data_IF_528160108703
#
_entry.id   IF_528160108703
#
_cell.length_a   1.000
_cell.length_b   1.000
_cell.length_c   1.000
_cell.angle_alpha   90.00
_cell.angle_beta   90.00
_cell.angle_gamma   90.00
#
_symmetry.space_group_name_H-M   'P 1'
#
loop_
_entity.id
_entity.type
_entity.pdbx_description
1 polymer ?
#
# COMPACT_ATOMS: atom_id res chain seq x y z
N UNK A 1 -38.79 -16.90 -67.19
CA UNK A 1 -38.81 -15.21 -67.17
C UNK A 1 -37.41 -14.91 -66.71
N UNK A 2 -36.39 -14.81 -67.81
CA UNK A 2 -36.81 -13.42 -68.56
C UNK A 2 -35.22 -12.33 -67.56
N UNK A 3 -34.75 -12.20 -68.06
CA UNK A 3 -33.35 -11.32 -67.93
C UNK A 3 -34.00 -9.81 -67.57
N UNK A 4 -33.24 -9.21 -66.81
CA UNK A 4 -32.89 -7.91 -67.13
C UNK A 4 -32.22 -6.87 -65.69
N UNK A 5 -30.79 -6.39 -65.82
CA UNK A 5 -30.40 -5.03 -65.42
C UNK A 5 -30.68 -3.80 -66.65
N UNK A 6 -30.84 -3.08 -66.26
CA UNK A 6 -29.57 -1.74 -66.80
C UNK A 6 -29.83 -0.58 -65.21
N UNK A 7 -29.16 -0.12 -64.55
CA UNK A 7 -28.43 0.68 -65.24
C UNK A 7 -28.42 2.71 -65.32
N UNK A 8 -27.56 3.25 -64.24
CA UNK A 8 -27.12 4.54 -64.31
C UNK A 8 -28.12 5.59 -64.27
N UNK A 9 -28.20 6.03 -62.81
CA UNK A 9 -28.32 7.50 -62.85
C UNK A 9 -27.40 7.75 -61.53
N UNK A 10 -26.40 8.47 -61.92
CA UNK A 10 -25.62 9.67 -60.84
C UNK A 10 -26.28 11.02 -60.64
N UNK A 11 -26.20 11.27 -59.01
CA UNK A 11 -26.24 12.63 -58.23
C UNK A 11 -26.67 12.56 -57.05
N UNK A 12 -26.04 12.78 -55.87
CA UNK A 12 -24.68 13.90 -56.03
C UNK A 12 -24.52 14.38 -54.34
N UNK A 13 -23.29 14.30 -54.10
CA UNK A 13 -23.04 14.69 -53.00
C UNK A 13 -23.88 15.62 -52.23
N UNK A 14 -24.23 14.90 -50.91
CA UNK A 14 -24.35 15.84 -49.51
C UNK A 14 -23.74 14.76 -48.22
N UNK A 15 -22.83 14.56 -48.25
CA UNK A 15 -22.44 14.38 -47.14
C UNK A 15 -22.49 14.94 -45.67
N UNK A 16 -23.93 14.63 -45.09
CA UNK A 16 -23.93 15.58 -43.61
C UNK A 16 -22.49 14.53 -42.79
N UNK A 17 -22.56 15.14 -41.91
CA UNK A 17 -20.96 15.34 -41.31
C UNK A 17 -21.80 13.55 -40.01
N UNK A 18 -20.31 13.18 -40.40
CA UNK A 18 -20.41 11.96 -39.43
C UNK A 18 -20.37 12.66 -38.28
N UNK A 19 -20.77 12.55 -37.02
CA UNK A 19 -20.74 12.66 -35.50
C UNK A 19 -19.64 12.49 -35.24
N UNK A 20 -18.37 13.63 -35.03
CA UNK A 20 -17.09 13.55 -34.70
C UNK A 20 -17.72 13.43 -32.96
N UNK A 21 -17.39 11.89 -32.73
CA UNK A 21 -17.81 11.97 -30.75
C UNK A 21 -16.46 13.38 -30.37
N UNK A 22 -16.74 13.54 -29.39
CA UNK A 22 -16.44 14.98 -29.13
C UNK A 22 -14.56 14.66 -28.95
N UNK A 23 -13.99 14.92 -29.04
CA UNK A 23 -12.85 15.21 -29.08
C UNK A 23 -12.20 15.01 -27.59
N UNK A 24 -11.83 14.12 -26.35
CA UNK A 24 -11.83 14.53 -25.20
C UNK A 24 -11.08 15.51 -24.78
N UNK A 25 -10.76 16.88 -24.75
CA UNK A 25 -10.00 18.15 -24.61
C UNK A 25 -9.38 17.81 -23.34
N UNK A 26 -8.34 17.87 -23.25
CA UNK A 26 -6.98 17.67 -22.45
C UNK A 26 -7.39 18.80 -21.50
N UNK A 27 -7.84 18.39 -19.90
CA UNK A 27 -7.90 19.17 -18.32
C UNK A 27 -6.58 19.92 -18.36
N UNK A 28 -6.67 21.34 -17.97
CA UNK A 28 -5.95 21.81 -16.94
C UNK A 28 -4.60 20.79 -16.64
N UNK A 29 -5.41 20.43 -15.79
CA UNK A 29 -4.60 19.37 -14.34
C UNK A 29 -3.63 18.02 -15.35
N UNK A 30 -4.52 17.80 -16.41
CA UNK A 30 -3.65 16.59 -17.59
C UNK A 30 -2.83 17.63 -18.17
N UNK A 31 -2.66 18.77 -18.62
CA UNK A 31 -1.54 19.51 -19.38
C UNK A 31 -0.42 20.14 -18.33
N UNK A 32 -0.61 20.46 -17.39
CA UNK A 32 0.33 20.75 -16.53
C UNK A 32 0.85 19.47 -16.12
N UNK A 33 0.41 18.27 -15.60
CA UNK A 33 1.42 17.33 -15.29
C UNK A 33 1.83 16.40 -16.87
N UNK A 34 1.61 16.83 -17.73
CA UNK A 34 2.56 16.25 -18.65
C UNK A 34 3.54 16.95 -19.20
N UNK A 35 3.06 18.17 -19.15
CA UNK A 35 4.42 19.33 -19.17
C UNK A 35 5.05 19.52 -17.97
N UNK A 36 5.01 18.81 -16.82
CA UNK A 36 5.76 18.60 -15.67
C UNK A 36 6.59 17.30 -16.19
N UNK A 37 5.95 16.00 -16.51
CA UNK A 37 7.11 14.59 -16.85
C UNK A 37 7.64 15.45 -17.74
N UNK A 38 7.14 15.80 -18.91
CA UNK A 38 8.15 16.44 -20.59
C UNK A 38 9.49 17.09 -19.74
N UNK A 39 9.21 17.61 -18.96
CA UNK A 39 10.13 18.81 -18.66
C UNK A 39 11.65 18.10 -17.65
N UNK A 40 10.94 16.62 -16.66
CA UNK A 40 11.73 15.94 -15.95
C UNK A 40 12.11 14.81 -16.90
N UNK A 41 11.45 14.09 -17.48
CA UNK A 41 11.76 12.71 -18.17
C UNK A 41 12.23 12.89 -19.15
N UNK A 42 11.98 13.81 -20.40
CA UNK A 42 12.48 14.37 -21.82
C UNK A 42 13.48 15.38 -21.96
N UNK A 43 13.24 16.57 -21.43
CA UNK A 43 14.14 17.32 -21.29
C UNK A 43 15.15 17.91 -19.81
N UNK A 44 14.68 17.50 -19.25
CA UNK A 44 16.07 17.45 -17.97
C UNK A 44 16.15 18.50 -16.89
N UNK A 45 14.84 19.09 -17.28
CA UNK A 45 15.19 20.77 -16.56
C UNK A 45 13.99 20.90 -15.20
N UNK A 46 14.94 20.58 -14.28
CA UNK A 46 14.58 20.75 -12.93
C UNK A 46 13.48 21.44 -12.81
N UNK A 47 13.78 23.20 -12.88
CA UNK A 47 13.00 24.43 -12.83
C UNK A 47 11.49 24.34 -13.28
N UNK A 48 11.63 23.78 -14.82
CA UNK A 48 10.51 23.65 -15.55
C UNK A 48 9.94 22.44 -14.67
N UNK A 49 9.95 21.30 -14.68
CA UNK A 49 8.94 20.26 -14.01
C UNK A 49 8.79 20.76 -12.23
N UNK A 50 9.32 21.70 -11.94
CA UNK A 50 8.66 22.35 -10.05
C UNK A 50 7.82 23.39 -11.09
N UNK A 51 7.85 24.32 -11.60
CA UNK A 51 6.98 25.38 -12.12
C UNK A 51 5.64 24.47 -12.55
N UNK A 52 5.77 23.18 -13.23
CA UNK A 52 4.13 22.86 -13.66
C UNK A 52 3.77 22.28 -12.73
N UNK A 53 4.48 21.00 -11.71
CA UNK A 53 3.89 19.92 -10.85
C UNK A 53 3.47 20.85 -9.82
N UNK A 54 4.47 22.56 -9.25
CA UNK A 54 3.63 23.31 -8.41
C UNK A 54 2.37 24.04 -8.44
N UNK A 55 2.56 23.87 -10.11
CA UNK A 55 1.13 24.91 -10.09
C UNK A 55 -0.24 23.69 -10.51
N UNK A 56 0.21 22.51 -11.05
CA UNK A 56 -0.42 21.65 -10.89
C UNK A 56 -1.27 20.94 -9.32
N UNK A 57 -0.06 21.45 -8.20
CA UNK A 57 -0.44 20.84 -7.33
C UNK A 57 -1.66 21.89 -6.72
N UNK A 58 -1.64 23.30 -7.20
CA UNK A 58 -2.72 24.39 -6.32
C UNK A 58 -3.95 24.64 -7.43
N UNK A 59 -4.10 23.69 -8.13
CA UNK A 59 -5.26 23.49 -9.31
C UNK A 59 -6.13 22.94 -8.64
N UNK A 60 -7.34 23.77 -8.43
CA UNK A 60 -8.50 22.45 -7.77
C UNK A 60 -9.27 21.49 -8.84
N UNK A 61 -8.62 20.49 -9.02
CA UNK A 61 -8.91 18.99 -9.94
C UNK A 61 -9.79 17.96 -8.80
N UNK A 62 -10.19 17.42 -9.68
CA UNK A 62 -11.01 15.73 -9.13
C UNK A 62 -9.91 15.46 -9.51
N UNK A 63 -8.87 14.98 -10.37
CA UNK A 63 -7.53 14.32 -10.51
C UNK A 63 -6.76 14.25 -9.60
N UNK A 64 -6.93 13.58 -8.70
CA UNK A 64 -6.13 13.17 -7.46
C UNK A 64 -4.92 12.31 -7.65
N UNK A 65 -5.00 11.76 -8.48
CA UNK A 65 -3.48 10.77 -8.59
C UNK A 65 -2.88 11.49 -9.68
N UNK A 66 -2.94 12.69 -10.21
CA UNK A 66 -1.97 13.15 -11.13
C UNK A 66 -1.12 14.39 -10.38
N UNK A 67 -2.03 14.59 -9.04
CA UNK A 67 -1.74 15.84 -7.78
C UNK A 67 -1.03 14.84 -6.97
N UNK A 68 -1.08 13.58 -6.48
CA UNK A 68 -0.35 12.95 -5.78
C UNK A 68 1.40 12.30 -6.56
N UNK A 69 1.10 12.07 -7.84
CA UNK A 69 2.47 11.74 -8.52
C UNK A 69 3.20 12.59 -8.51
N UNK A 70 2.46 13.94 -9.03
CA UNK A 70 3.31 15.43 -9.23
C UNK A 70 3.74 15.30 -7.79
N UNK A 71 3.02 15.67 -6.61
CA UNK A 71 3.76 15.57 -5.23
C UNK A 71 5.28 15.08 -4.96
N UNK A 72 4.75 13.85 -5.41
CA UNK A 72 6.63 12.36 -5.52
C UNK A 72 7.03 12.98 -6.22
N UNK A 73 6.76 13.22 -7.33
CA UNK A 73 7.93 13.85 -8.32
C UNK A 73 8.55 15.36 -7.75
N UNK A 74 8.08 16.34 -6.96
CA UNK A 74 8.98 17.33 -6.56
C UNK A 74 9.30 16.82 -5.15
N UNK A 75 8.48 16.02 -4.46
CA UNK A 75 9.33 15.33 -3.67
C UNK A 75 11.15 14.77 -3.96
N UNK A 76 11.05 14.39 -5.04
CA UNK A 76 12.56 13.74 -5.87
C UNK A 76 13.56 15.04 -6.08
N UNK A 77 12.69 15.86 -6.44
CA UNK A 77 13.39 17.30 -7.75
C UNK A 77 13.43 17.77 -6.24
N UNK A 78 12.98 18.49 -5.34
CA UNK A 78 13.57 19.46 -4.16
C UNK A 78 14.50 18.47 -3.22
N UNK A 79 15.05 17.24 -3.51
CA UNK A 79 16.03 16.92 -2.70
C UNK A 79 17.32 16.69 -3.72
N UNK A 80 17.29 16.70 -5.12
CA UNK A 80 18.09 16.75 -5.89
C UNK A 80 18.71 18.25 -6.26
N UNK A 81 17.69 19.25 -6.29
CA UNK A 81 17.79 20.44 -6.09
C UNK A 81 18.67 21.14 -4.76
N UNK A 82 18.81 20.53 -3.83
CA UNK A 82 19.35 20.77 -2.47
C UNK A 82 18.08 21.65 -1.88
N UNK A 83 16.55 21.82 -1.98
CA UNK A 83 15.70 22.03 -1.09
C UNK A 83 14.81 21.42 -0.55
N UNK A 84 15.50 20.72 0.74
CA UNK A 84 14.75 19.63 1.15
C UNK A 84 13.26 20.67 2.22
N UNK A 85 13.76 21.75 2.66
CA UNK A 85 13.22 22.17 3.41
C UNK A 85 11.57 22.94 2.45
N UNK A 86 11.56 22.54 1.26
CA UNK A 86 10.00 22.55 1.03
C UNK A 86 8.87 21.46 0.46
N UNK A 87 9.61 20.18 1.38
CA UNK A 87 9.06 19.08 0.96
C UNK A 87 7.96 18.70 2.08
N UNK A 88 8.38 19.37 3.44
CA UNK A 88 7.50 19.69 4.71
C UNK A 88 6.16 20.47 4.27
N UNK A 89 6.00 21.46 3.41
CA UNK A 89 4.78 21.80 3.04
C UNK A 89 3.71 20.67 2.13
N UNK A 90 4.85 20.15 1.30
CA UNK A 90 3.84 18.85 0.52
C UNK A 90 3.30 17.65 1.10
N UNK A 91 4.02 17.39 2.33
CA UNK A 91 3.68 16.64 3.34
C UNK A 91 2.59 17.21 4.31
N UNK A 92 2.02 18.29 4.41
CA UNK A 92 1.19 18.81 5.02
C UNK A 92 -0.05 19.00 3.83
N UNK A 93 -0.04 19.10 2.65
CA UNK A 93 -0.91 18.86 1.57
C UNK A 93 -1.22 17.84 1.13
N UNK A 94 -0.53 16.92 1.25
CA UNK A 94 -0.92 15.18 1.19
C UNK A 94 -1.98 14.66 2.08
N UNK A 95 -1.87 14.98 3.79
CA UNK A 95 -2.27 15.03 4.94
C UNK A 95 -3.94 15.40 4.93
N UNK A 96 -3.52 16.72 4.57
CA UNK A 96 -4.73 17.93 4.29
C UNK A 96 -5.23 17.54 3.33
N UNK A 97 -5.58 16.66 2.27
CA UNK A 97 -6.70 16.50 1.37
C UNK A 97 -7.49 14.81 2.10
N UNK A 98 -6.74 14.53 3.43
CA UNK A 98 -7.55 13.31 3.63
C UNK A 98 -8.22 14.17 4.78
N UNK A 99 -8.01 15.34 5.98
CA UNK A 99 -8.58 15.98 6.44
C UNK A 99 -10.40 16.27 6.47
N UNK A 100 -9.94 17.10 5.25
CA UNK A 100 -11.33 17.86 4.44
C UNK A 100 -12.62 17.28 4.52
N UNK A 101 -12.49 16.41 3.96
CA UNK A 101 -13.97 15.21 3.58
C UNK A 101 -13.58 14.07 3.97
N UNK A 102 -14.33 13.98 5.70
CA UNK A 102 -14.67 12.48 5.96
C UNK A 102 -15.43 11.63 4.93
N UNK A 103 -14.36 10.77 4.57
CA UNK A 103 -15.11 10.33 3.45
C UNK A 103 -14.14 8.77 3.44
N UNK A 104 -14.49 7.42 3.85
CA UNK A 104 -14.59 6.43 3.86
C UNK A 104 -14.38 5.42 2.88
N UNK A 105 -14.68 6.00 1.22
CA UNK A 105 -14.57 5.70 0.32
C UNK A 105 -13.45 4.61 -0.33
N UNK A 106 -12.24 4.53 0.60
CA UNK A 106 -11.20 3.72 0.19
C UNK A 106 -11.64 2.82 1.10
N UNK A 107 -12.48 2.23 1.74
CA UNK A 107 -12.67 1.06 2.56
C UNK A 107 -13.80 -0.15 2.07
N UNK A 108 -13.76 -0.94 2.21
CA UNK A 108 -14.90 -1.84 1.91
C UNK A 108 -15.90 -1.63 2.58
N UNK A 109 -17.73 -1.61 2.15
CA UNK A 109 -18.47 -1.34 2.48
C UNK A 109 -18.59 -1.80 4.22
N UNK A 110 -18.57 -3.40 4.11
CA UNK A 110 -18.03 -4.28 5.64
C UNK A 110 -17.47 -3.86 6.66
N UNK A 111 -16.54 -3.08 6.43
CA UNK A 111 -15.46 -2.05 7.60
C UNK A 111 -16.19 -1.77 8.34
N UNK A 112 -17.58 -1.37 8.05
CA UNK A 112 -18.43 -0.56 8.90
C UNK A 112 -18.87 -1.38 10.25
N UNK A 113 -18.91 -2.80 10.15
CA UNK A 113 -19.30 -3.75 10.95
C UNK A 113 -18.26 -4.82 11.72
N UNK A 114 -16.86 -4.00 11.48
CA UNK A 114 -16.10 -4.83 12.27
C UNK A 114 -16.27 -4.40 13.82
N UNK A 115 -15.80 -5.33 14.74
CA UNK A 115 -16.55 -5.16 16.07
C UNK A 115 -15.33 -4.27 16.49
N UNK A 116 -15.94 -3.88 17.52
CA UNK A 116 -14.82 -2.34 18.14
C UNK A 116 -13.85 -2.54 18.87
N UNK A 117 -13.31 -3.74 19.26
CA UNK A 117 -12.34 -4.52 19.69
C UNK A 117 -10.94 -4.41 18.61
N UNK A 118 -11.30 -4.36 17.01
CA UNK A 118 -10.02 -4.40 16.17
C UNK A 118 -9.69 -3.31 16.57
N UNK A 119 -8.54 -2.65 16.52
CA UNK A 119 -7.56 -1.64 16.78
C UNK A 119 -6.44 -1.40 15.89
N UNK A 120 -6.08 -2.45 14.90
CA UNK A 120 -5.27 -2.45 13.62
C UNK A 120 -5.93 -2.39 12.37
N UNK A 121 -5.67 -1.83 11.24
CA UNK A 121 -6.10 -1.74 10.27
C UNK A 121 -5.05 -2.07 9.03
N UNK A 122 -4.99 -2.74 8.03
CA UNK A 122 -4.60 -2.43 6.96
C UNK A 122 -5.08 -2.63 5.66
N UNK A 123 -4.85 -2.04 4.42
CA UNK A 123 -5.66 -1.76 3.33
C UNK A 123 -5.17 -1.46 1.87
N UNK A 124 -5.09 -2.63 1.13
CA UNK A 124 -4.43 -2.35 0.04
C UNK A 124 -5.40 -2.51 -0.97
N UNK A 125 -5.28 -1.43 -2.00
CA UNK A 125 -5.70 -1.65 -3.29
C UNK A 125 -5.03 -2.33 -4.35
N UNK A 126 -5.01 -2.89 -4.82
CA UNK A 126 -4.06 -3.49 -6.05
C UNK A 126 -3.94 -2.94 -7.35
N UNK A 127 -5.47 -2.47 -7.91
CA UNK A 127 -5.11 -2.00 -9.13
C UNK A 127 -4.87 -0.62 -9.41
N UNK A 128 -4.27 0.04 -7.92
CA UNK A 128 -3.82 1.10 -8.12
C UNK A 128 -2.18 0.94 -7.90
N UNK A 129 -1.81 0.22 -6.79
CA UNK A 129 -0.29 -0.45 -7.16
C UNK A 129 0.23 -0.81 -8.81
N UNK A 130 -1.01 -1.66 -9.44
CA UNK A 130 -0.63 -2.04 -10.64
C UNK A 130 -0.47 -0.85 -11.43
N UNK A 131 -1.71 -0.31 -11.31
CA UNK A 131 -1.70 0.97 -12.79
C UNK A 131 -0.73 2.07 -12.56
N UNK A 132 0.14 1.68 -11.42
CA UNK A 132 1.72 2.90 -11.20
C UNK A 132 2.33 2.67 -12.33
N UNK A 133 2.68 4.24 -12.58
CA UNK A 133 4.30 4.30 -13.77
C UNK A 133 5.46 3.54 -12.94
N UNK A 134 5.59 2.80 -11.97
CA UNK A 134 6.67 2.30 -11.33
C UNK A 134 6.52 1.02 -11.73
N UNK A 135 5.34 0.61 -11.47
CA UNK A 135 5.03 -1.09 -11.92
C UNK A 135 4.86 -1.01 -13.19
N UNK A 136 4.47 -0.10 -14.15
CA UNK A 136 4.32 -0.30 -15.79
C UNK A 136 5.81 -0.56 -15.91
N UNK A 137 6.61 0.28 -15.71
CA UNK A 137 8.51 0.41 -15.98
C UNK A 137 9.36 -0.90 -15.50
N UNK A 138 8.63 -2.07 -15.14
CA UNK A 138 9.35 -2.83 -14.27
C UNK A 138 8.16 -4.42 -14.80
N UNK A 139 8.90 -4.68 -15.58
CA UNK A 139 7.85 -6.25 -15.79
C UNK A 139 7.90 -7.44 -14.52
N UNK A 140 8.67 -7.61 -13.63
CA UNK A 140 8.76 -7.94 -12.77
C UNK A 140 8.17 -8.04 -11.47
N UNK A 141 8.30 -7.00 -11.22
CA UNK A 141 7.66 -5.96 -9.92
C UNK A 141 6.42 -6.23 -9.46
N UNK A 142 4.94 -6.00 -10.49
CA UNK A 142 4.12 -6.50 -10.02
C UNK A 142 4.04 -7.78 -10.18
N UNK A 143 4.51 -8.67 -10.52
CA UNK A 143 4.56 -10.23 -10.76
C UNK A 143 4.78 -10.65 -9.50
N UNK A 144 5.98 -10.26 -8.86
CA UNK A 144 6.60 -10.29 -7.24
C UNK A 144 5.59 -10.03 -6.52
N UNK A 145 5.04 -8.91 -6.19
CA UNK A 145 4.52 -8.48 -5.07
C UNK A 145 3.15 -9.42 -5.01
N UNK A 146 2.46 -9.84 -6.02
CA UNK A 146 1.21 -10.44 -6.14
C UNK A 146 0.83 -11.75 -6.93
N UNK A 147 1.95 -11.86 -7.45
CA UNK A 147 1.85 -13.71 -7.49
C UNK A 147 1.65 -14.52 -6.36
N UNK A 148 0.81 -15.89 -6.62
CA UNK A 148 0.59 -16.73 -5.39
C UNK A 148 1.65 -17.66 -5.73
N UNK A 149 2.26 -18.33 -6.78
CA UNK A 149 3.37 -19.17 -6.99
C UNK A 149 4.42 -18.82 -5.76
N UNK A 150 4.48 -19.11 -5.34
CA UNK A 150 6.11 -19.23 -4.49
C UNK A 150 7.73 -19.48 -5.53
N UNK A 151 7.68 -20.64 -6.25
CA UNK A 151 8.39 -21.32 -7.43
C UNK A 151 8.71 -19.89 -8.09
N UNK A 152 7.19 -19.06 -8.55
CA UNK A 152 7.70 -18.14 -9.51
C UNK A 152 8.29 -16.90 -8.76
N UNK A 153 7.68 -16.83 -7.95
CA UNK A 153 8.12 -15.06 -7.09
C UNK A 153 9.88 -15.45 -6.77
N UNK A 154 10.17 -16.89 -6.46
CA UNK A 154 11.74 -17.40 -6.51
C UNK A 154 12.76 -17.61 -7.68
N UNK A 155 12.00 -17.97 -8.77
CA UNK A 155 12.63 -17.67 -10.09
C UNK A 155 12.98 -16.07 -10.18
N UNK A 156 11.87 -15.32 -9.75
CA UNK A 156 12.14 -13.28 -10.32
C UNK A 156 13.23 -13.39 -9.21
N UNK A 157 13.34 -13.79 -8.22
CA UNK A 157 14.52 -13.28 -7.51
C UNK A 157 15.87 -13.81 -8.23
N UNK A 158 16.33 -15.08 -8.43
CA UNK A 158 17.00 -15.59 -9.03
C UNK A 158 16.76 -14.85 -10.11
N UNK A 159 16.47 -14.64 -11.08
CA UNK A 159 16.34 -13.68 -11.97
C UNK A 159 17.38 -12.82 -12.09
N UNK A 160 16.61 -11.71 -11.08
CA UNK A 160 17.70 -10.18 -10.49
C UNK A 160 18.35 -10.65 -10.20
N UNK A 161 19.09 -11.48 -9.41
CA UNK A 161 20.38 -11.80 -8.88
C UNK A 161 21.06 -12.09 -10.00
N UNK A 162 21.01 -13.11 -10.58
CA UNK A 162 21.87 -13.38 -11.44
C UNK A 162 22.27 -11.88 -12.93
N UNK A 163 21.04 -11.17 -12.74
CA UNK A 163 21.60 -10.44 -13.97
C UNK A 163 22.41 -9.24 -13.15
N UNK A 164 22.40 -9.02 -11.95
CA UNK A 164 23.17 -8.53 -11.40
C UNK A 164 24.62 -8.97 -11.04
N UNK A 165 24.35 -9.66 -10.82
CA UNK A 165 26.02 -10.80 -10.53
C UNK A 165 26.41 -10.38 -12.43
N UNK A 166 26.01 -10.86 -13.27
CA UNK A 166 26.37 -10.76 -14.24
C UNK A 166 27.13 -8.69 -14.98
N UNK A 167 26.16 -8.26 -14.35
CA UNK A 167 26.64 -6.49 -14.31
C UNK A 167 27.91 -6.44 -13.61
N UNK A 168 27.68 -6.91 -12.08
CA UNK A 168 29.15 -6.50 -11.76
C UNK A 168 30.69 -7.33 -11.83
N UNK A 169 30.44 -8.88 -12.32
CA UNK A 169 30.96 -9.56 -13.57
C UNK A 169 31.52 -8.72 -14.67
N UNK A 170 30.78 -8.13 -15.29
CA UNK A 170 31.22 -7.58 -16.37
C UNK A 170 32.23 -6.24 -16.10
N UNK A 171 31.89 -5.58 -14.77
CA UNK A 171 32.31 -4.34 -14.58
C UNK A 171 33.92 -4.90 -13.65
N UNK A 172 34.03 -5.96 -13.37
CA UNK A 172 35.36 -6.69 -12.30
C UNK A 172 36.24 -7.12 -13.33
N UNK A 173 35.63 -7.66 -14.47
CA UNK A 173 36.17 -8.32 -14.95
C UNK A 173 36.60 -9.98 -14.64
N UNK A 174 35.20 -10.24 -13.99
CA UNK A 174 35.07 -11.79 -13.52
C UNK A 174 34.12 -12.77 -14.12
N UNK A 175 34.14 -13.93 -13.81
CA UNK A 175 33.03 -14.47 -14.25
C UNK A 175 31.75 -14.20 -13.49
N UNK A 176 30.54 -14.36 -14.07
CA UNK A 176 29.18 -14.02 -13.52
C UNK A 176 28.62 -15.37 -12.26
N UNK A 177 29.28 -16.63 -12.33
CA UNK A 177 28.80 -17.61 -11.71
C UNK A 177 29.45 -17.09 -10.20
N UNK A 178 31.35 -16.83 -9.97
CA UNK A 178 31.71 -16.91 -8.66
C UNK A 178 31.12 -16.12 -8.38
N UNK A 179 31.04 -14.34 -8.51
CA UNK A 179 29.66 -13.49 -8.02
C UNK A 179 28.62 -13.84 -7.25
N UNK A 180 27.66 -14.97 -8.27
CA UNK A 180 26.17 -14.88 -8.20
C UNK A 180 26.91 -16.09 -7.00
N UNK A 181 27.42 -17.21 -6.74
CA UNK A 181 27.45 -18.15 -5.48
C UNK A 181 27.82 -17.59 -4.53
N UNK A 182 28.80 -16.54 -4.81
CA UNK A 182 29.72 -15.50 -3.81
C UNK A 182 28.29 -14.81 -2.97
N UNK A 183 27.21 -14.16 -3.70
CA UNK A 183 26.24 -13.47 -3.04
C UNK A 183 25.41 -14.16 -2.42
N UNK A 184 25.22 -15.59 -2.49
CA UNK A 184 23.81 -16.46 -2.44
C UNK A 184 25.09 -17.39 -1.15
N UNK A 185 26.03 -17.21 -0.77
CA UNK A 185 26.54 -17.75 -0.01
C UNK A 185 26.69 -16.81 1.58
N UNK A 186 27.34 -15.60 1.09
CA UNK A 186 26.74 -14.27 1.89
C UNK A 186 25.11 -14.27 2.15
N UNK A 187 24.21 -14.50 1.64
CA UNK A 187 22.59 -14.48 2.18
C UNK A 187 22.89 -15.64 2.91
N UNK A 188 22.83 -16.97 2.52
CA UNK A 188 22.53 -18.21 3.31
C UNK A 188 23.32 -18.08 4.88
N UNK A 189 24.22 -17.29 4.57
CA UNK A 189 24.94 -17.00 6.12
C UNK A 189 24.28 -15.96 7.09
N UNK A 190 23.42 -14.86 6.11
CA UNK A 190 22.59 -13.54 6.87
C UNK A 190 21.61 -14.46 7.22
N UNK A 191 20.95 -14.99 7.23
CA UNK A 191 19.45 -16.19 6.63
C UNK A 191 19.54 -17.15 8.00
N UNK A 192 20.92 -18.01 8.18
CA UNK A 192 20.97 -18.70 9.13
C UNK A 192 21.41 -17.73 10.23
N UNK A 193 22.25 -16.65 10.78
CA UNK A 193 22.02 -15.69 11.36
C UNK A 193 20.54 -15.65 12.28
N UNK A 194 19.91 -15.07 11.03
CA UNK A 194 18.52 -14.65 11.47
C UNK A 194 17.87 -15.54 11.75
N UNK A 195 17.95 -17.13 11.27
CA UNK A 195 17.26 -18.14 11.81
C UNK A 195 17.66 -18.77 12.99
N UNK A 196 19.05 -18.58 13.61
CA UNK A 196 19.32 -18.40 15.08
C UNK A 196 18.42 -17.76 15.50
N UNK A 197 18.60 -16.35 15.61
CA UNK A 197 18.26 -15.07 16.09
C UNK A 197 16.69 -15.59 16.02
N UNK A 198 15.94 -15.83 15.81
CA UNK A 198 14.61 -16.25 15.75
C UNK A 198 14.32 -17.82 16.38
N UNK A 199 15.51 -18.78 16.56
CA UNK A 199 15.65 -19.71 17.27
C UNK A 199 15.48 -19.57 18.98
N UNK A 200 16.07 -18.30 19.08
CA UNK A 200 16.67 -17.92 20.62
C UNK A 200 15.12 -16.96 20.88
N UNK A 201 14.29 -16.50 19.85
CA UNK A 201 12.98 -15.84 20.38
C UNK A 201 11.96 -16.95 21.47
N UNK A 202 11.56 -16.26 22.63
CA UNK A 202 10.64 -16.93 23.17
C UNK A 202 9.22 -17.19 21.51
N UNK A 203 8.60 -18.10 22.64
CA UNK A 203 7.18 -18.95 21.96
C UNK A 203 6.16 -17.79 21.78
N UNK A 204 5.99 -16.94 22.15
CA UNK A 204 5.43 -15.26 22.17
C UNK A 204 5.90 -14.55 21.27
N UNK A 205 7.18 -14.45 21.18
CA UNK A 205 7.53 -13.37 20.04
C UNK A 205 7.88 -14.50 18.51
N UNK A 206 7.43 -15.84 18.06
CA UNK A 206 7.50 -16.04 16.92
C UNK A 206 5.99 -16.04 17.18
N UNK A 207 5.12 -16.83 17.61
CA UNK A 207 3.73 -15.87 18.30
C UNK A 207 3.48 -14.63 17.40
N UNK A 208 3.93 -13.53 17.60
CA UNK A 208 3.61 -12.12 17.42
C UNK A 208 4.16 -11.92 15.86
N UNK A 209 4.68 -12.43 15.42
CA UNK A 209 5.51 -12.75 13.67
C UNK A 209 4.86 -13.54 12.93
N UNK A 210 3.51 -13.94 13.48
CA UNK A 210 2.47 -14.49 12.44
C UNK A 210 1.89 -12.96 11.45
N UNK A 211 2.15 -13.40 10.04
CA UNK A 211 1.24 -12.41 8.95
C UNK A 211 -0.15 -12.23 9.11
N UNK A 212 -0.41 -11.07 9.11
CA UNK A 212 -2.07 -10.61 9.04
C UNK A 212 -2.78 -11.36 8.29
N UNK A 213 -3.88 -12.16 8.86
CA UNK A 213 -5.12 -13.21 8.17
C UNK A 213 -5.23 -12.70 6.86
N UNK A 214 -5.51 -11.44 6.52
CA UNK A 214 -5.85 -10.74 5.17
C UNK A 214 -4.52 -11.48 4.13
N UNK A 215 -3.02 -11.52 4.42
CA UNK A 215 -2.28 -11.55 3.45
C UNK A 215 -2.29 -13.34 3.52
N UNK A 216 -2.21 -13.91 4.61
CA UNK A 216 -1.90 -15.35 4.72
C UNK A 216 -3.25 -16.43 4.40
N UNK A 217 -4.56 -15.47 3.83
CA UNK A 217 -5.77 -16.22 3.34
C UNK A 217 -5.67 -15.41 2.35
N UNK A 218 -5.14 -14.62 1.67
CA UNK A 218 -5.37 -13.92 0.32
C UNK A 218 -5.03 -14.87 -1.24
N UNK A 219 -4.10 -15.90 -1.24
CA UNK A 219 -3.72 -16.81 -2.24
C UNK A 219 -4.61 -18.03 -1.74
N UNK A 220 -4.44 -18.71 -1.12
CA UNK A 220 -5.57 -19.74 -0.74
C UNK A 220 -6.81 -19.19 -1.61
N UNK A 221 -7.24 -18.49 -0.99
CA UNK A 221 -9.05 -17.88 -1.37
C UNK A 221 -9.07 -17.54 -3.04
N UNK A 222 -7.44 -16.80 -3.83
CA UNK A 222 -7.36 -16.31 -4.59
C UNK A 222 -7.42 -17.93 -5.68
N UNK A 223 -6.91 -18.80 -5.10
CA UNK A 223 -7.04 -20.10 -6.28
C UNK A 223 -8.35 -20.82 -5.79
N UNK A 224 -8.88 -21.07 -5.08
CA UNK A 224 -10.41 -21.32 -4.53
C UNK A 224 -11.88 -20.64 -5.70
N UNK A 225 -11.82 -18.98 -5.55
CA UNK A 225 -12.05 -18.44 -6.18
C UNK A 225 -11.72 -18.20 -7.91
N UNK A 226 -10.97 -19.00 -8.40
CA UNK A 226 -10.40 -19.66 -10.06
C UNK A 226 -9.94 -17.65 -10.23
N UNK A 227 -9.14 -17.06 -9.24
CA UNK A 227 -8.83 -16.13 -9.66
C UNK A 227 -6.67 -16.58 -9.52
N UNK A 228 -6.17 -15.88 -10.70
CA UNK A 228 -4.77 -16.13 -10.93
C UNK A 228 -4.20 -15.79 -9.93
N UNK A 229 -4.28 -14.97 -9.33
CA UNK A 229 -3.31 -14.41 -7.96
C UNK A 229 -4.07 -13.19 -7.32
N UNK A 230 -3.14 -12.48 -6.08
CA UNK A 230 -3.83 -11.02 -6.07
C UNK A 230 -3.74 -10.24 -7.06
N UNK A 231 -3.36 -9.82 -7.84
CA UNK A 231 -4.23 -8.84 -9.08
C UNK A 231 -5.30 -8.56 -9.42
N UNK A 232 -6.24 -10.20 -9.09
CA UNK A 232 -7.27 -10.05 -8.99
C UNK A 232 -8.02 -9.30 -8.12
N UNK A 233 -8.01 -8.93 -6.88
CA UNK A 233 -8.57 -8.00 -6.04
C UNK A 233 -8.47 -6.91 -6.50
N UNK A 234 -10.05 -6.36 -6.30
CA UNK A 234 -10.30 -4.92 -6.18
C UNK A 234 -9.42 -4.00 -4.92
N UNK A 235 -9.73 -4.87 -4.05
CA UNK A 235 -9.24 -4.79 -3.12
C UNK A 235 -9.32 -5.34 -1.48
N UNK A 236 -8.03 -4.88 -0.68
CA UNK A 236 -7.68 -6.34 0.46
C UNK A 236 -8.23 -5.04 1.31
N UNK A 237 -8.68 -5.49 2.46
CA UNK A 237 -8.57 -5.33 4.48
C UNK A 237 -8.41 -6.37 5.16
N UNK A 238 -7.66 -6.18 5.88
CA UNK A 238 -7.07 -6.93 7.15
C UNK A 238 -7.54 -5.31 8.69
N UNK A 239 -8.32 -6.48 9.40
CA UNK A 239 -7.91 -5.72 10.68
C UNK A 239 -8.08 -6.56 11.81
N UNK A 240 -7.28 -6.44 12.75
CA UNK A 240 -6.48 -7.28 14.27
C UNK A 240 -6.69 -6.47 15.05
N UNK A 241 -7.00 -7.12 16.42
CA UNK A 241 -6.80 -6.57 17.45
C UNK A 241 -5.09 -7.04 17.87
N UNK A 242 -4.15 -6.02 18.59
CA UNK A 242 -2.19 -6.46 18.68
C UNK A 242 -2.20 -7.44 19.65
N UNK A 243 -3.34 -7.45 20.37
CA UNK A 243 -2.86 -8.63 21.46
C UNK A 243 -3.61 -10.37 20.78
N UNK A 244 -4.67 -10.09 20.25
CA UNK A 244 -5.35 -11.32 20.88
C UNK A 244 -5.64 -11.42 19.23
N UNK A 245 -5.25 -12.90 18.84
CA UNK A 245 -5.00 -13.48 17.32
C UNK A 245 -6.59 -14.07 16.96
N UNK A 246 -7.40 -14.66 17.68
CA UNK A 246 -8.67 -14.68 17.16
C UNK A 246 -9.55 -13.51 17.09
N UNK A 247 -9.21 -12.38 17.30
CA UNK A 247 -9.73 -11.37 16.83
C UNK A 247 -9.00 -10.67 15.81
N UNK A 248 -9.38 -11.40 14.52
CA UNK A 248 -9.09 -10.84 13.42
C UNK A 248 -9.84 -11.09 12.39
N UNK A 249 -10.20 -10.57 11.53
CA UNK A 249 -10.69 -10.18 9.91
C UNK A 249 -10.27 -9.53 8.54
N UNK A 250 -10.48 -10.27 7.93
CA UNK A 250 -9.92 -10.23 6.46
C UNK A 250 -11.46 -9.80 5.62
N UNK A 251 -11.51 -8.57 4.72
CA UNK A 251 -12.21 -8.32 3.73
C UNK A 251 -12.17 -7.96 2.33
N UNK A 252 -11.84 -8.90 1.53
CA UNK A 252 -11.57 -8.59 -0.18
C UNK A 252 -12.91 -8.45 -0.74
N UNK A 253 -12.80 -7.61 -1.73
CA UNK A 253 -13.36 -7.10 -2.63
C UNK A 253 -13.26 -7.51 -4.06
N UNK A 254 -13.89 -8.41 -4.85
CA UNK A 254 -13.74 -8.90 -5.97
C UNK A 254 -15.41 -9.00 -7.09
N UNK A 255 -15.00 -8.87 -8.22
CA UNK A 255 -16.54 -8.56 -9.13
C UNK A 255 -16.91 -10.33 -9.43
N UNK A 256 -17.89 -10.13 -9.34
CA UNK A 256 -18.58 -11.48 -9.67
C UNK A 256 -18.87 -12.71 -8.51
N UNK A 257 -18.27 -12.26 -7.30
CA UNK A 257 -18.67 -12.71 -6.54
C UNK A 257 -19.35 -14.03 -6.32
N UNK A 258 -20.65 -13.73 -6.01
CA UNK A 258 -21.64 -14.75 -6.21
C UNK A 258 -21.49 -15.55 -7.22
N UNK A 259 -21.22 -15.72 -8.53
CA UNK A 259 -20.68 -16.24 -9.51
C UNK A 259 -19.43 -17.79 -8.87
N UNK A 260 -18.36 -16.67 -8.74
CA UNK A 260 -17.07 -17.57 -8.33
C UNK A 260 -17.19 -17.91 -7.16
N UNK A 261 -18.24 -18.01 -6.23
CA UNK A 261 -18.58 -18.44 -4.70
C UNK A 261 -19.17 -19.91 -5.03
N UNK A 262 -20.41 -19.56 -6.29
CA UNK A 262 -21.10 -20.68 -7.52
C UNK A 262 -20.36 -21.58 -7.65
N UNK A 263 -19.15 -21.61 -8.19
CA UNK A 263 -18.52 -22.01 -9.43
C UNK A 263 -16.98 -22.90 -8.07
N UNK A 264 -16.91 -22.08 -7.18
CA UNK A 264 -16.19 -22.45 -6.30
C UNK A 264 -16.85 -24.13 -5.50
N UNK A 265 -17.46 -23.89 -4.86
CA UNK A 265 -18.57 -24.35 -4.66
C UNK A 265 -18.71 -25.91 -5.36
N UNK A 266 -19.31 -25.48 -6.75
CA UNK A 266 -19.60 -27.01 -7.07
C UNK A 266 -18.12 -27.50 -7.89
N UNK A 267 -17.21 -26.82 -7.67
CA UNK A 267 -15.91 -27.82 -7.57
C UNK A 267 -15.21 -28.55 -6.87
N UNK A 268 -15.90 -28.04 -5.80
CA UNK A 268 -15.39 -28.56 -4.40
C UNK A 268 -14.01 -28.18 -3.94
N UNK A 269 -13.89 -26.72 -4.45
CA UNK A 269 -12.97 -26.00 -3.49
C UNK A 269 -13.42 -25.14 -2.41
N UNK A 270 -14.43 -24.74 -2.48
CA UNK A 270 -14.88 -24.06 -1.25
C UNK A 270 -16.43 -25.21 -0.84
N UNK A 271 -16.51 -25.52 0.58
CA UNK A 271 -17.42 -26.10 1.44
C UNK A 271 -18.25 -25.16 1.98
N UNK A 272 -19.79 -24.99 1.72
CA UNK A 272 -20.88 -24.79 2.10
C UNK A 272 -20.68 -24.79 3.48
N UNK A 273 -20.77 -24.09 4.23
CA UNK A 273 -21.27 -23.92 5.73
C UNK A 273 -22.57 -23.02 6.43
N UNK A 274 -23.69 -23.71 5.85
CA UNK A 274 -24.89 -22.90 5.95
C UNK A 274 -25.30 -21.82 4.95
N UNK A 275 -26.01 -21.28 5.37
CA UNK A 275 -26.54 -20.45 4.52
C UNK A 275 -25.81 -18.80 4.12
N UNK A 276 -25.15 -18.67 3.21
CA UNK A 276 -24.23 -18.01 2.87
C UNK A 276 -22.66 -17.72 3.54
N UNK A 277 -22.32 -19.02 4.27
CA UNK A 277 -21.30 -19.05 4.74
C UNK A 277 -20.31 -20.18 4.40
N UNK A 278 -18.77 -19.72 4.15
CA UNK A 278 -18.76 -20.76 3.11
C UNK A 278 -16.92 -21.07 4.14
N UNK A 279 -16.57 -22.08 3.79
CA UNK A 279 -15.13 -22.28 4.37
C UNK A 279 -14.16 -23.15 3.48
N UNK A 280 -12.91 -22.57 3.22
CA UNK A 280 -11.75 -23.52 2.77
C UNK A 280 -11.82 -24.58 3.48
N UNK A 281 -11.48 -25.63 2.54
CA UNK A 281 -10.87 -26.60 3.05
C UNK A 281 -9.36 -26.56 3.33
N UNK A 282 -8.83 -27.15 4.92
CA UNK A 282 -7.59 -27.10 4.96
C UNK A 282 -6.80 -26.12 5.30
N UNK A 283 -7.55 -24.97 5.15
CA UNK A 283 -7.03 -23.24 5.54
C UNK A 283 -7.37 -23.38 7.33
N UNK A 284 -6.47 -23.33 7.64
CA UNK A 284 -6.33 -23.11 9.37
C UNK A 284 -5.20 -21.53 9.65
N UNK A 285 -5.86 -20.84 10.45
CA UNK A 285 -4.95 -19.29 10.77
C UNK A 285 -4.40 -20.12 12.38
N UNK A 286 -3.66 -20.20 12.74
CA UNK A 286 -3.35 -20.16 13.62
C UNK A 286 -3.85 -22.05 14.54
N UNK A 287 -4.47 -21.67 15.45
CA UNK A 287 -5.47 -22.27 16.30
C UNK A 287 -6.98 -22.23 16.04
N UNK A 288 -7.09 -21.59 14.72
CA UNK A 288 -8.33 -20.61 14.21
C UNK A 288 -9.28 -21.09 13.53
N UNK A 289 -10.56 -21.88 13.91
CA UNK A 289 -11.25 -21.79 12.45
C UNK A 289 -11.57 -21.08 11.52
N UNK A 290 -11.38 -20.46 10.85
CA UNK A 290 -11.87 -19.58 9.84
C UNK A 290 -13.44 -19.71 9.03
N UNK A 291 -13.89 -18.59 8.63
CA UNK A 291 -15.17 -18.57 7.80
C UNK A 291 -15.30 -17.86 6.86
N UNK A 292 -16.01 -18.15 6.14
CA UNK A 292 -16.16 -16.92 4.93
C UNK A 292 -18.02 -16.63 4.86
N UNK A 293 -17.99 -15.39 4.78
CA UNK A 293 -19.26 -14.51 4.96
C UNK A 293 -19.30 -13.39 3.70
N UNK A 294 -20.37 -13.43 2.69
CA UNK A 294 -21.22 -12.47 2.37
C UNK A 294 -21.41 -11.53 3.08
N UNK A 295 -21.29 -10.05 2.99
CA UNK A 295 -21.69 -9.10 4.07
C UNK A 295 -22.07 -8.41 2.74
N UNK A 296 -21.54 -7.80 1.94
CA UNK A 296 -21.99 -7.28 0.65
C UNK A 296 -21.71 -7.57 -0.13
N UNK A 297 -22.53 -6.79 -1.41
CA UNK A 297 -22.58 -7.10 -2.85
C UNK A 297 -20.53 -7.03 -3.61
N UNK A 298 -20.01 -8.50 -3.94
CA UNK A 298 -19.04 -8.71 -4.41
C UNK A 298 -17.84 -8.22 -3.20
N UNK A 299 -18.36 -8.34 -1.56
CA UNK A 299 -17.79 -8.64 -0.84
C UNK A 299 -17.24 -9.72 0.16
N UNK A 300 -16.38 -10.61 0.45
CA UNK A 300 -16.54 -11.64 1.29
C UNK A 300 -15.69 -11.33 2.32
N UNK A 301 -15.84 -11.67 3.45
CA UNK A 301 -15.42 -11.60 4.87
C UNK A 301 -14.74 -13.08 5.66
N UNK A 302 -13.78 -13.32 6.16
CA UNK A 302 -13.44 -14.00 6.00
C UNK A 302 -12.71 -13.77 7.97
N UNK A 303 -13.26 -14.65 8.97
CA UNK A 303 -13.07 -14.11 9.85
C UNK A 303 -13.12 -15.35 10.86
N UNK A 304 -12.62 -15.72 12.51
CA UNK A 304 -13.06 -16.53 13.17
C UNK A 304 -14.62 -16.62 13.55
N UNK A 305 -14.81 -17.61 13.80
CA UNK A 305 -16.81 -18.05 13.69
C UNK A 305 -17.21 -16.87 14.80
N UNK A 306 -16.74 -16.89 15.59
CA UNK A 306 -16.73 -16.00 17.00
C UNK A 306 -16.84 -14.23 16.60
N UNK A 307 -16.61 -13.96 15.89
CA UNK A 307 -16.52 -12.72 15.05
C UNK A 307 -18.08 -12.70 14.61
N UNK A 308 -17.97 -13.83 13.11
CA UNK A 308 -19.29 -13.41 12.27
C UNK A 308 -20.75 -12.92 12.87
N UNK A 309 -20.62 -13.58 14.11
CA UNK A 309 -22.35 -13.30 14.20
C UNK A 309 -22.58 -12.37 14.87
N UNK A 310 -21.36 -11.24 15.46
CA UNK A 310 -21.31 -9.79 15.76
C UNK A 310 -21.27 -9.09 14.46
N UNK A 311 -20.83 -9.24 13.63
CA UNK A 311 -20.73 -8.73 13.15
C UNK A 311 -22.38 -8.61 11.62
N UNK A 312 -22.33 -10.08 11.12
CA UNK A 312 -23.77 -10.34 10.25
C UNK A 312 -25.00 -9.50 11.40
N UNK A 313 -25.53 -9.74 12.72
CA UNK A 313 -25.97 -8.93 13.10
C UNK A 313 -25.87 -7.50 13.28
N UNK A 314 -24.98 -6.41 13.22
CA UNK A 314 -24.28 -5.38 12.83
C UNK A 314 -24.99 -5.25 11.54
N UNK A 315 -24.83 -5.85 10.46
CA UNK A 315 -25.29 -5.45 9.25
C UNK A 315 -26.68 -5.84 8.99
N UNK A 316 -27.46 -6.82 9.69
CA UNK A 316 -28.87 -6.31 9.35
C UNK A 316 -29.36 -5.45 10.17
N UNK A 317 -29.11 -4.76 11.51
CA UNK A 317 -29.11 -3.77 12.14
C UNK A 317 -28.32 -2.67 11.75
N UNK A 318 -28.17 -2.47 10.55
CA UNK A 318 -27.16 -1.18 9.71
C UNK A 318 -26.53 -0.81 10.58
N UNK A 319 -26.26 -0.96 12.01
CA UNK A 319 -25.60 -0.78 13.21
C UNK A 319 -23.50 -0.03 12.52
N UNK A 320 -23.24 0.42 12.75
CA UNK A 320 -21.60 0.72 12.59
C UNK A 320 -21.45 0.48 14.52
N UNK A 321 -20.30 -0.25 13.99
CA UNK A 321 -19.34 -1.07 15.19
C UNK A 321 -17.74 -0.99 15.17
N UNK A 322 -17.26 -0.12 14.37
CA UNK A 322 -15.62 -0.28 13.93
C UNK A 322 -15.22 0.79 15.16
N UNK A 323 -14.26 0.58 15.68
CA UNK A 323 -13.77 1.48 16.92
C UNK A 323 -13.67 2.75 16.25
N UNK A 324 -14.25 3.47 16.88
CA UNK A 324 -14.49 5.08 17.03
C UNK A 324 -13.00 5.79 16.92
N UNK A 325 -11.57 5.28 17.55
CA UNK A 325 -10.32 5.74 17.34
C UNK A 325 -9.42 5.34 16.43
N UNK A 326 -9.95 4.04 15.27
CA UNK A 326 -9.95 3.19 14.05
C UNK A 326 -10.30 4.39 13.07
N UNK A 327 -11.65 4.61 13.39
CA UNK A 327 -12.18 5.00 11.99
C UNK A 327 -11.93 6.45 11.93
N UNK A 328 -11.95 7.31 13.08
CA UNK A 328 -11.40 8.27 12.98
C UNK A 328 -9.64 8.19 12.12
N UNK A 329 -8.97 8.04 12.68
CA UNK A 329 -7.73 7.52 11.83
C UNK A 329 -8.13 7.04 10.31
N UNK A 330 -8.40 6.18 10.10
CA UNK A 330 -8.68 5.68 8.99
C UNK A 330 -9.56 6.89 7.83
N UNK A 331 -10.88 7.45 8.40
CA UNK A 331 -11.64 8.57 7.37
C UNK A 331 -10.11 10.02 7.26
N UNK A 332 -8.99 9.74 8.04
CA UNK A 332 -7.64 10.93 7.49
C UNK A 332 -6.70 10.51 6.57
N UNK A 333 -6.96 9.36 6.28
CA UNK A 333 -6.27 9.03 5.39
C UNK A 333 -6.66 9.85 3.99
N UNK A 334 -5.83 9.74 3.14
CA UNK A 334 -5.85 10.06 1.56
C UNK A 334 -6.74 9.21 0.84
N UNK A 335 -7.36 9.26 0.05
CA UNK A 335 -8.23 8.02 -0.70
C UNK A 335 -7.54 7.57 -1.88
N UNK A 336 -6.43 8.39 -2.35
CA UNK A 336 -5.70 7.86 -3.52
C UNK A 336 -4.80 7.04 -3.09
N UNK A 337 -4.59 6.81 -2.12
CA UNK A 337 -3.53 5.99 -1.19
C UNK A 337 -3.38 4.40 -1.55
N UNK A 338 -2.79 4.02 -2.50
CA UNK A 338 -2.70 1.64 -2.77
C UNK A 338 -2.86 1.25 -1.78
N UNK A 339 -2.33 1.84 -0.02
CA UNK A 339 -2.39 0.80 0.40
C UNK A 339 -1.93 1.88 1.99
N UNK A 340 -2.81 1.68 3.38
CA UNK A 340 -2.45 2.07 4.40
C UNK A 340 -2.75 1.07 5.58
N UNK A 341 -1.56 1.43 6.62
CA UNK A 341 -1.46 1.18 7.75
C UNK A 341 -2.07 1.72 9.13
N UNK A 342 -2.91 1.53 9.54
CA UNK A 342 -3.63 2.40 10.85
C UNK A 342 -3.68 1.44 12.64
N UNK A 343 -2.90 2.12 13.40
CA UNK A 343 -2.97 1.75 14.90
C UNK A 343 -3.74 2.48 15.91
N UNK A 344 -4.67 2.50 16.28
CA UNK A 344 -5.26 3.05 17.84
C UNK A 344 -4.06 3.23 18.41
N UNK A 345 -4.09 4.28 19.47
CA UNK A 345 -3.61 4.76 20.20
C UNK A 345 -3.07 3.93 21.28
N UNK A 346 -4.08 2.37 21.77
CA UNK A 346 -3.62 1.36 22.36
C UNK A 346 -2.60 0.21 21.60
N UNK A 347 -2.84 0.05 20.29
CA UNK A 347 -1.82 -0.16 19.67
C UNK A 347 -0.61 0.09 19.33
N UNK A 348 -0.60 0.90 18.86
CA UNK A 348 0.26 2.02 18.78
C UNK A 348 1.54 2.25 20.03
N UNK A 349 0.71 2.31 21.13
CA UNK A 349 1.84 2.34 22.57
C UNK A 349 2.52 0.67 23.01
N UNK A 350 1.88 -0.50 22.93
CA UNK A 350 2.38 -1.77 23.18
C UNK A 350 3.32 -2.24 21.76
N UNK A 351 2.57 -1.84 20.61
CA UNK A 351 3.32 -2.33 19.57
C UNK A 351 4.61 -1.76 18.78
N UNK A 352 4.63 -0.48 19.15
CA UNK A 352 5.73 0.73 19.03
C UNK A 352 6.60 0.84 19.80
N UNK A 353 6.15 0.89 20.98
CA UNK A 353 7.67 1.28 22.40
C UNK A 353 7.51 0.08 22.81
N UNK A 354 6.65 -1.05 22.87
CA UNK A 354 7.33 -2.48 23.71
C UNK A 354 8.35 -2.78 23.42
N UNK A 355 8.81 -2.98 22.47
CA UNK A 355 9.74 -3.38 21.63
C UNK A 355 11.33 -2.68 21.27
N UNK A 356 11.15 -1.50 22.22
CA UNK A 356 12.34 -0.86 22.12
C UNK A 356 13.43 -1.19 23.48
N UNK A 357 14.56 -2.21 22.74
CA UNK A 357 15.88 -2.81 23.67
C UNK A 357 16.07 -1.49 24.46
N UNK A 358 16.21 -0.30 23.79
CA UNK A 358 16.88 1.49 24.58
C UNK A 358 16.01 1.81 25.68
N UNK A 359 15.69 1.14 26.65
CA UNK A 359 14.69 1.38 27.99
C UNK A 359 14.48 3.26 27.56
N UNK A 360 15.72 3.73 27.40
CA UNK A 360 16.13 5.10 27.63
C UNK A 360 15.38 5.74 26.16
N UNK A 361 15.29 5.34 25.57
CA UNK A 361 14.32 5.82 24.09
C UNK A 361 13.13 5.59 23.88
N UNK A 362 12.71 4.30 24.76
CA UNK A 362 11.20 4.23 25.15
C UNK A 362 10.79 5.00 26.33
N UNK A 363 11.76 5.44 27.15
CA UNK A 363 10.93 6.60 28.19
C UNK A 363 11.25 7.72 27.98
N UNK A 364 11.96 8.04 26.68
CA UNK A 364 11.64 9.91 25.86
C UNK A 364 10.32 9.46 25.41
N UNK A 365 10.16 8.47 24.76
CA UNK A 365 9.18 8.42 23.53
C UNK A 365 7.46 8.28 24.59
N UNK A 366 7.39 7.58 25.17
CA UNK A 366 6.86 7.64 26.36
C UNK A 366 6.55 9.02 27.01
N UNK A 367 7.23 9.90 26.84
CA UNK A 367 7.10 10.94 27.99
C UNK A 367 7.02 12.09 27.03
N UNK A 368 7.52 11.79 25.57
CA UNK A 368 7.22 13.15 24.36
C UNK A 368 5.50 12.73 23.90
N UNK A 369 5.39 11.50 23.99
CA UNK A 369 3.82 10.49 23.65
C UNK A 369 3.25 9.65 24.52
N UNK A 370 2.39 10.33 25.76
CA UNK A 370 1.63 9.49 26.84
C UNK A 370 0.73 9.52 26.65
N UNK A 371 0.09 10.27 25.33
CA UNK A 371 -0.64 9.71 24.63
C UNK A 371 -1.50 10.18 23.30
N UNK A 372 -0.51 9.29 22.01
CA UNK A 372 -0.77 9.55 21.01
C UNK A 372 -1.65 8.87 20.44
N UNK A 373 -2.22 9.43 19.15
CA UNK A 373 -3.35 9.62 19.26
C UNK A 373 -3.86 8.31 18.39
N UNK A 374 -2.76 7.65 17.60
CA UNK A 374 -2.70 6.61 16.92
C UNK A 374 -1.35 6.94 16.00
N UNK A 375 -1.28 5.77 14.87
CA UNK A 375 -0.30 5.55 13.73
C UNK A 375 -1.13 5.49 12.44
N UNK A 376 -0.97 6.55 11.54
CA UNK A 376 -1.37 6.08 10.04
C UNK A 376 -0.10 6.19 9.08
N UNK A 377 0.03 5.11 8.59
CA UNK A 377 1.03 4.93 7.42
C UNK A 377 0.16 4.72 5.64
N UNK A 378 1.15 5.13 5.28
CA UNK A 378 -0.20 5.63 3.81
C UNK A 378 1.55 5.53 2.57
N UNK A 379 0.70 4.58 1.84
CA UNK A 379 1.95 4.08 0.53
C UNK A 379 1.00 4.37 -0.85
N UNK A 380 1.98 5.92 -1.29
CA UNK A 380 0.72 5.86 -3.03
C UNK A 380 2.38 5.84 -3.41
N UNK A 381 1.91 5.75 -4.73
CA UNK A 381 2.66 4.90 -6.28
C UNK A 381 2.59 5.75 -7.45
N UNK A 382 3.13 6.38 -7.97
CA UNK A 382 3.44 7.34 -9.22
C UNK A 382 4.63 6.72 -9.75
N UNK A 383 5.22 7.60 -10.07
CA UNK A 383 6.82 7.35 -10.91
C UNK A 383 7.65 6.77 -9.45
N UNK A 384 7.36 7.20 -8.86
CA UNK A 384 7.94 6.53 -6.96
C UNK A 384 7.27 5.95 -6.67
N UNK A 385 7.35 5.24 -5.49
CA UNK A 385 6.68 4.76 -4.19
C UNK A 385 6.76 5.83 -3.00
N UNK A 386 6.02 5.67 -2.24
CA UNK A 386 6.37 6.89 -0.77
C UNK A 386 6.07 6.13 0.25
N UNK A 387 6.50 5.87 1.47
CA UNK A 387 5.61 5.68 2.52
C UNK A 387 5.80 7.35 3.33
N UNK A 388 4.12 7.52 3.57
CA UNK A 388 3.38 8.47 4.38
C UNK A 388 3.49 8.20 5.63
N UNK A 389 4.14 8.93 6.57
CA UNK A 389 3.57 8.99 8.38
C UNK A 389 3.13 9.60 9.01
N UNK A 390 2.25 9.31 9.73
CA UNK A 390 1.31 10.52 10.81
C UNK A 390 1.19 9.78 11.74
N UNK A 391 1.56 10.46 12.69
CA UNK A 391 1.73 10.57 14.05
C UNK A 391 0.78 11.37 14.75
N UNK A 392 0.02 11.35 15.23
CA UNK A 392 -1.51 12.74 15.41
C UNK A 392 -1.22 12.52 17.12
N UNK A 393 -1.34 14.10 17.89
CA UNK A 393 -0.81 14.18 19.21
C UNK A 393 -1.98 14.94 19.00
N UNK A 394 -2.50 15.20 20.89
CA UNK A 394 -3.34 15.94 21.48
C UNK A 394 -3.04 17.32 21.41
N UNK A 395 -1.88 17.75 21.48
CA UNK A 395 -1.53 19.29 21.35
C UNK A 395 -0.76 19.71 20.51
N UNK A 396 -0.47 20.83 19.90
CA UNK A 396 0.61 21.67 19.17
C UNK A 396 1.99 21.40 19.61
N UNK A 397 2.53 21.66 21.44
CA UNK A 397 3.52 21.30 21.73
C UNK A 397 3.98 20.49 21.65
N UNK A 398 3.56 19.09 22.15
CA UNK A 398 4.24 17.44 21.53
C UNK A 398 3.91 17.29 20.31
N UNK A 399 3.36 17.55 19.22
CA UNK A 399 3.53 17.67 18.07
C UNK A 399 5.33 18.40 17.53
N UNK A 400 5.22 19.29 17.94
CA UNK A 400 6.42 20.34 17.79
C UNK A 400 7.91 19.26 18.56
N UNK A 401 7.62 18.65 19.93
CA UNK A 401 8.58 17.97 20.76
C UNK A 401 8.71 16.56 19.86
N UNK A 402 8.20 15.82 19.42
CA UNK A 402 8.20 15.12 18.60
C UNK A 402 8.84 15.44 16.83
N UNK A 403 8.79 15.97 16.26
CA UNK A 403 9.57 16.38 15.15
C UNK A 403 11.01 17.06 16.10
N UNK A 404 10.66 17.48 16.68
CA UNK A 404 12.24 17.74 17.76
C UNK A 404 13.24 16.81 17.51
N UNK A 405 12.78 15.98 18.31
CA UNK A 405 13.06 14.42 18.20
C UNK A 405 13.26 13.52 17.54
N UNK A 406 12.76 13.19 16.65
CA UNK A 406 12.62 12.90 15.58
C UNK A 406 14.00 13.15 14.75
N UNK A 407 14.42 14.60 14.24
CA UNK A 407 15.44 15.35 13.76
C UNK A 407 16.63 15.39 14.69
N UNK A 408 16.82 15.04 15.90
CA UNK A 408 17.62 14.76 16.91
C UNK A 408 17.98 13.07 16.63
N UNK A 409 17.05 12.31 16.62
CA UNK A 409 17.69 11.25 16.29
C UNK A 409 17.89 10.59 15.11
N UNK A 410 17.48 11.51 13.92
CA UNK A 410 18.11 11.14 12.72
C UNK A 410 19.59 11.93 12.58
N UNK A 411 19.55 12.99 13.23
CA UNK A 411 21.29 13.49 13.17
C UNK A 411 21.90 12.28 14.24
N UNK A 412 21.40 11.72 14.99
CA UNK A 412 22.51 10.90 16.16
C UNK A 412 22.37 9.59 15.19
N UNK A 413 21.52 8.79 14.66
CA UNK A 413 21.48 7.52 13.78
C UNK A 413 22.23 7.63 12.59
N UNK A 414 22.74 8.50 11.86
CA UNK A 414 23.42 9.08 10.47
C UNK A 414 24.89 8.95 11.51
N UNK A 415 25.25 9.04 12.57
CA UNK A 415 26.80 8.78 13.15
C UNK A 415 26.97 7.48 13.93
N UNK A 416 25.86 6.72 13.87
CA UNK A 416 26.14 5.17 15.19
C UNK A 416 26.56 4.20 14.04
N UNK A 417 25.62 4.12 12.38
CA UNK A 417 25.32 3.04 11.73
C UNK A 417 25.67 3.76 10.34
N UNK A 418 26.50 3.59 9.29
CA UNK A 418 26.12 3.78 7.93
C UNK A 418 25.24 3.19 7.42
N UNK A 419 24.79 2.06 7.78
CA UNK A 419 23.81 1.53 7.03
C UNK A 419 22.43 2.18 7.12
N UNK A 420 21.98 2.32 8.62
CA UNK A 420 21.34 3.10 8.95
C UNK A 420 21.29 4.28 8.55
N UNK A 421 22.02 5.39 8.24
CA UNK A 421 22.59 6.28 7.40
C UNK A 421 21.85 6.38 6.83
N UNK A 422 22.30 5.93 5.56
CA UNK A 422 21.71 5.74 3.85
C UNK A 422 20.05 5.97 4.54
N UNK A 423 19.62 5.15 4.90
CA UNK A 423 18.08 4.31 5.23
C UNK A 423 17.40 6.22 5.76
N UNK A 424 18.16 6.88 7.35
CA UNK A 424 17.70 7.60 7.63
C UNK A 424 17.60 9.20 6.66
N UNK A 425 18.87 9.41 5.64
CA UNK A 425 19.25 10.34 5.06
C UNK A 425 18.15 10.70 3.98
N UNK A 426 17.80 9.40 3.80
CA UNK A 426 15.62 9.77 2.78
C UNK A 426 14.75 10.47 3.57
N UNK A 427 14.94 10.06 4.84
CA UNK A 427 13.51 10.03 5.67
C UNK A 427 13.31 11.90 5.79
N UNK A 428 12.66 12.31 5.21
CA UNK A 428 11.98 14.08 5.63
C UNK A 428 11.22 13.73 6.62
N UNK A 429 10.87 14.61 8.07
CA UNK A 429 10.09 14.91 8.45
C UNK A 429 9.38 16.41 8.72
N UNK A 430 8.23 16.49 9.34
CA UNK A 430 7.83 17.53 9.28
C UNK A 430 6.67 17.89 9.86
N UNK A 431 6.19 19.03 10.50
CA UNK A 431 5.20 19.16 11.92
C UNK A 431 4.12 19.46 10.17
N UNK A 432 2.92 19.25 11.10
CA UNK A 432 0.74 18.74 10.42
C UNK A 432 0.98 20.60 10.31
N UNK A 433 -0.05 20.93 9.69
CA UNK A 433 -0.68 22.16 9.54
C UNK A 433 -1.05 23.20 10.55
N UNK A 434 -2.08 21.82 12.06
CA UNK A 434 -2.57 22.34 12.41
C UNK A 434 -1.35 22.00 14.05
N UNK A 435 -0.31 21.66 13.72
CA UNK A 435 0.66 21.50 14.47
C UNK A 435 0.91 20.40 15.54
N UNK A 436 -0.47 19.36 15.41
CA UNK A 436 -0.75 18.77 16.78
C UNK A 436 -0.44 16.75 15.74
N UNK A 437 0.34 16.50 15.03
CA UNK A 437 0.96 15.56 14.40
C UNK A 437 2.62 16.13 13.75
N UNK A 438 3.24 14.61 14.21
CA UNK A 438 4.46 14.34 13.45
C UNK A 438 4.19 14.03 12.02
N UNK A 439 4.67 14.19 10.76
CA UNK A 439 4.33 14.16 9.59
C UNK A 439 5.70 13.10 8.95
N UNK A 440 5.99 12.14 8.28
CA UNK A 440 7.04 11.64 7.75
C UNK A 440 6.99 11.07 6.31
N UNK A 441 8.14 10.85 5.31
CA UNK A 441 8.17 10.31 3.93
C UNK A 441 9.67 9.60 4.50
N UNK A 442 9.05 8.95 3.09
CA UNK A 442 10.28 7.77 3.12
C UNK A 442 10.43 7.92 1.36
N UNK A 443 10.51 7.93 0.72
CA UNK A 443 10.24 8.19 -1.40
C UNK A 443 11.58 7.01 -2.01
N UNK A 444 10.49 5.85 -2.32
CA UNK A 444 11.59 5.22 -2.95
C UNK A 444 11.31 5.54 -4.92
N UNK A 445 12.49 5.22 -5.26
CA UNK A 445 12.74 5.34 -6.75
C UNK A 445 12.28 3.28 -6.84
N UNK A 446 12.00 3.34 -8.18
CA UNK A 446 12.66 2.43 -8.65
C UNK A 446 13.95 1.41 -8.58
N UNK A 447 14.85 2.13 -8.94
CA UNK A 447 16.00 1.28 -8.61
C UNK A 447 16.51 1.09 -7.53
N UNK A 448 15.99 1.98 -6.46
CA UNK A 448 16.13 2.04 -4.54
C UNK A 448 15.37 1.02 -4.55
N UNK A 449 14.01 0.56 -5.29
CA UNK A 449 13.05 -0.44 -4.90
C UNK A 449 14.01 -1.71 -5.02
N UNK A 450 14.34 -1.97 -6.30
CA UNK A 450 15.20 -3.06 -6.91
C UNK A 450 16.32 -3.53 -5.98
N UNK A 451 16.66 -2.65 -5.76
CA UNK A 451 17.99 -2.47 -4.51
C UNK A 451 17.52 -3.00 -3.38
N UNK A 452 15.89 -2.69 -2.37
CA UNK A 452 15.73 -2.84 -1.01
C UNK A 452 15.25 -4.58 -1.34
N UNK A 453 14.35 -4.81 -2.89
CA UNK A 453 14.17 -6.36 -2.68
C UNK A 453 15.33 -7.03 -2.70
N UNK A 454 16.62 -7.29 -3.81
CA UNK A 454 16.98 -7.95 -4.59
C UNK A 454 18.96 -8.37 -3.60
N UNK A 455 19.11 -6.91 -3.33
CA UNK A 455 20.32 -6.80 -2.47
C UNK A 455 19.83 -6.85 -0.77
#
# INVERSE_FOLDING_TARGET
MTWLLPGLLLAGLSGGPAELSPAIHETGAERLHRQGVHCMDVIERSECAIEHFEALIDEDTRQRELVTDALLRLMTLYRREGRPEDIGPLLRKFWDAGGGRRASGHLPYSARFLPPELDMMINLDPPRVLGSAMIERSEDLGEYFFTCDEVRRHDIEIEHRWRRAAAKAASEGRETWELFYEQLDEQAERERKREERRAERSEQERERDQPPLVLEIACPLAEALDIADNRGWRRMTGASHHRERDKVAAIFQVDQLETRLAAAVEAGRLLRDGSGRYRLPDFEYGEHQIRLVSLDKDELVAAPVALLGPMEEAKRKRKRRMNRELDRLVTQVPKDTAMFVVLNQAALRELGFGDMDRRSLRSVLETILPRPKGLQVAAVFGSSMAMLTRVPTDSAVRGRMLVGLANTMLARGAEDDPEAAKWLSDLDVAEASDRKALLASYVVTLARLEEILWD
#
